data_IF_538359481713
#
_entry.id   IF_538359481713
#
_cell.length_a   1.000
_cell.length_b   1.000
_cell.length_c   1.000
_cell.angle_alpha   90.00
_cell.angle_beta   90.00
_cell.angle_gamma   90.00
#
_symmetry.space_group_name_H-M   'P 1'
#
loop_
_entity.id
_entity.type
_entity.pdbx_description
1 polymer ?
#
# COMPACT_ATOMS: atom_id res chain seq x y z
N UNK A 1 -44.07 32.44 -30.57
CA UNK A 1 -43.62 31.01 -30.27
C UNK A 1 -42.23 30.32 -30.23
N UNK A 2 -41.45 30.89 -31.10
CA UNK A 2 -40.12 30.85 -31.49
C UNK A 2 -39.33 30.81 -30.10
N UNK A 3 -39.39 32.21 -29.70
CA UNK A 3 -38.48 32.18 -28.02
C UNK A 3 -39.02 31.32 -27.16
N UNK A 4 -39.91 30.91 -26.87
CA UNK A 4 -40.52 29.67 -25.69
C UNK A 4 -39.26 28.56 -26.12
N UNK A 5 -39.08 27.93 -27.34
CA UNK A 5 -38.60 26.62 -27.87
C UNK A 5 -37.29 27.03 -27.64
N UNK A 6 -36.82 28.22 -27.62
CA UNK A 6 -35.20 28.15 -27.36
C UNK A 6 -34.78 28.63 -26.39
N UNK A 7 -35.96 29.03 -25.37
CA UNK A 7 -35.40 28.79 -23.86
C UNK A 7 -35.34 27.26 -23.33
N UNK A 8 -36.52 26.55 -23.43
CA UNK A 8 -36.63 25.30 -23.24
C UNK A 8 -35.47 24.33 -23.40
N UNK A 9 -34.75 24.52 -24.93
CA UNK A 9 -33.63 24.26 -25.45
C UNK A 9 -32.42 24.29 -24.78
N UNK A 10 -31.86 25.45 -23.85
CA UNK A 10 -30.75 25.99 -23.27
C UNK A 10 -30.95 25.33 -22.01
N UNK A 11 -32.21 24.81 -21.13
CA UNK A 11 -32.33 24.24 -20.09
C UNK A 11 -31.69 22.55 -20.11
N UNK A 12 -31.54 21.93 -21.32
CA UNK A 12 -31.06 20.67 -21.64
C UNK A 12 -29.34 21.01 -22.10
N UNK A 13 -28.87 22.05 -21.40
CA UNK A 13 -27.36 21.90 -22.45
C UNK A 13 -26.17 22.36 -21.18
N UNK A 14 -27.02 22.60 -19.94
CA UNK A 14 -26.33 22.39 -18.66
C UNK A 14 -25.86 21.01 -17.68
N UNK A 15 -25.26 20.17 -18.10
CA UNK A 15 -25.37 19.11 -17.21
C UNK A 15 -24.78 19.59 -15.78
N UNK A 16 -26.01 18.69 -15.12
CA UNK A 16 -25.86 18.53 -13.86
C UNK A 16 -24.99 18.90 -13.04
N UNK A 17 -24.50 19.39 -12.02
CA UNK A 17 -23.75 19.72 -11.36
C UNK A 17 -23.12 18.15 -11.00
N UNK A 18 -24.12 17.63 -10.47
CA UNK A 18 -23.88 16.03 -10.18
C UNK A 18 -23.20 15.28 -11.54
N UNK A 19 -23.71 15.37 -12.53
CA UNK A 19 -23.61 14.54 -13.51
C UNK A 19 -21.98 15.02 -13.82
N UNK A 20 -21.61 15.90 -14.15
CA UNK A 20 -20.28 16.50 -14.07
C UNK A 20 -19.56 16.03 -13.10
N UNK A 21 -19.31 15.86 -12.27
CA UNK A 21 -18.91 15.17 -10.49
C UNK A 21 -18.20 14.37 -10.64
N UNK A 22 -20.14 13.30 -11.02
CA UNK A 22 -19.34 11.70 -12.00
C UNK A 22 -18.94 11.23 -12.75
N UNK A 23 -19.26 12.15 -13.68
CA UNK A 23 -18.28 12.22 -14.83
C UNK A 23 -16.78 12.62 -14.19
N UNK A 24 -16.47 12.90 -14.15
CA UNK A 24 -15.26 13.77 -13.18
C UNK A 24 -14.34 12.45 -12.60
N UNK A 25 -14.96 12.03 -11.58
CA UNK A 25 -14.34 10.80 -10.10
C UNK A 25 -14.31 9.26 -11.02
N UNK A 26 -14.70 9.48 -12.23
CA UNK A 26 -14.81 7.88 -12.56
C UNK A 26 -14.54 7.86 -14.07
N UNK A 27 -13.59 9.15 -14.50
CA UNK A 27 -12.55 9.24 -15.64
C UNK A 27 -11.13 8.64 -14.81
N UNK A 28 -10.66 7.72 -15.52
CA UNK A 28 -9.22 6.74 -15.28
C UNK A 28 -8.34 8.05 -15.57
N UNK A 29 -7.25 8.28 -14.40
CA UNK A 29 -6.20 9.01 -14.38
C UNK A 29 -4.77 8.52 -14.99
N UNK A 30 -4.03 9.04 -15.38
CA UNK A 30 -2.91 9.29 -16.24
C UNK A 30 -2.00 8.26 -15.20
N UNK A 31 -1.66 7.44 -16.15
CA UNK A 31 -0.12 6.68 -15.10
C UNK A 31 1.12 7.75 -14.93
N UNK A 32 1.29 8.27 -15.93
CA UNK A 32 2.57 9.44 -15.83
C UNK A 32 2.38 10.17 -14.76
N UNK A 33 1.52 10.68 -14.76
CA UNK A 33 1.27 11.89 -13.49
C UNK A 33 0.44 11.29 -12.17
N UNK A 34 0.81 10.11 -12.35
CA UNK A 34 0.60 9.28 -11.01
C UNK A 34 1.73 8.69 -10.18
N UNK A 35 2.77 9.92 -10.61
CA UNK A 35 4.31 9.52 -9.44
C UNK A 35 4.27 9.58 -8.41
N UNK A 36 3.73 10.69 -8.05
CA UNK A 36 3.80 11.42 -7.16
C UNK A 36 3.19 10.50 -5.66
N UNK A 37 1.55 10.01 -6.21
CA UNK A 37 0.93 9.07 -5.00
C UNK A 37 1.58 7.88 -4.96
N UNK A 38 2.24 7.40 -5.86
CA UNK A 38 2.71 6.20 -5.95
C UNK A 38 4.53 6.18 -5.42
N UNK A 39 4.95 6.85 -5.59
CA UNK A 39 5.93 7.35 -4.91
C UNK A 39 5.50 7.57 -3.38
N UNK A 40 4.52 8.17 -2.80
CA UNK A 40 3.62 7.85 -1.40
C UNK A 40 3.22 5.97 -0.74
N UNK A 41 3.12 5.55 -2.13
CA UNK A 41 2.76 4.23 -1.86
C UNK A 41 4.08 3.46 -1.05
N UNK A 42 4.72 3.53 -2.54
CA UNK A 42 6.39 3.19 -1.69
C UNK A 42 6.97 3.60 -0.56
N UNK A 43 6.65 4.60 -0.11
CA UNK A 43 7.07 5.34 1.30
C UNK A 43 6.15 4.76 2.52
N UNK A 44 4.93 4.43 2.01
CA UNK A 44 4.18 4.09 3.24
C UNK A 44 4.50 1.98 2.90
N UNK A 45 5.09 1.74 2.18
CA UNK A 45 5.50 0.28 2.27
C UNK A 45 6.63 0.55 3.50
N UNK A 46 7.73 0.70 3.04
CA UNK A 46 8.91 1.30 4.05
C UNK A 46 8.15 1.60 4.93
N UNK A 47 7.26 2.31 5.54
CA UNK A 47 6.87 3.09 6.76
C UNK A 47 6.49 2.02 7.81
N UNK A 48 5.31 0.98 6.98
CA UNK A 48 4.73 -0.09 8.01
C UNK A 48 5.37 -1.40 8.09
N UNK A 49 6.28 -1.38 7.46
CA UNK A 49 7.41 -2.48 7.06
C UNK A 49 8.35 -2.12 8.60
N UNK A 50 8.99 -0.86 8.65
CA UNK A 50 9.82 -0.86 9.73
C UNK A 50 9.08 -0.88 11.22
N UNK A 51 7.58 -0.81 11.23
CA UNK A 51 6.79 -1.07 12.43
C UNK A 51 7.22 -1.77 12.71
N UNK A 52 6.58 -3.53 11.60
CA UNK A 52 6.01 -4.73 12.18
C UNK A 52 7.54 -5.89 12.48
N UNK A 53 8.51 -5.00 11.63
CA UNK A 53 9.74 -5.91 11.67
C UNK A 53 10.40 -5.81 13.10
N UNK A 54 10.49 -4.37 13.24
CA UNK A 54 10.76 -3.95 14.27
C UNK A 54 10.32 -4.87 15.50
N UNK A 55 9.31 -4.88 15.31
CA UNK A 55 8.23 -5.66 16.29
C UNK A 55 8.34 -7.45 16.72
N UNK A 56 8.57 -7.46 15.31
CA UNK A 56 7.89 -8.91 15.54
C UNK A 56 8.52 -9.76 14.69
N UNK A 57 9.81 -9.42 13.81
CA UNK A 57 10.53 -9.92 12.33
C UNK A 57 9.92 -10.16 11.24
N UNK A 58 8.35 -9.70 11.07
CA UNK A 58 7.81 -10.13 9.96
C UNK A 58 7.29 -8.99 9.05
N UNK A 59 7.05 -9.42 7.73
CA UNK A 59 7.16 -8.01 6.77
C UNK A 59 5.45 -8.16 6.14
N UNK A 60 4.97 -6.83 6.56
CA UNK A 60 3.68 -6.94 6.16
C UNK A 60 3.23 -6.97 4.93
N UNK A 61 4.41 -6.31 4.29
CA UNK A 61 4.34 -5.62 2.54
C UNK A 61 5.04 -7.27 1.86
N UNK A 62 6.29 -7.75 2.72
CA UNK A 62 6.89 -8.56 1.97
C UNK A 62 6.71 -10.17 2.22
N UNK A 63 5.78 -10.54 1.24
CA UNK A 63 4.78 -11.71 1.45
C UNK A 63 5.90 -12.82 0.94
N UNK A 64 6.84 -12.94 0.05
CA UNK A 64 7.82 -14.16 -0.43
C UNK A 64 8.43 -14.59 0.82
N UNK A 65 8.89 -13.55 1.50
CA UNK A 65 9.67 -13.82 3.03
C UNK A 65 8.47 -14.97 3.86
N UNK A 66 7.29 -14.40 3.92
CA UNK A 66 6.57 -15.15 4.85
C UNK A 66 5.87 -16.27 4.52
N UNK A 67 6.09 -16.51 2.89
CA UNK A 67 5.51 -17.72 2.04
C UNK A 67 6.84 -18.58 3.00
N UNK A 68 8.10 -18.28 2.18
CA UNK A 68 9.42 -19.13 2.68
C UNK A 68 9.40 -20.05 4.23
N UNK A 69 9.04 -18.74 4.93
CA UNK A 69 8.81 -18.87 6.83
C UNK A 69 7.56 -19.70 7.13
N UNK A 70 7.03 -20.16 6.33
CA UNK A 70 5.65 -21.08 6.70
C UNK A 70 6.10 -22.31 5.98
N UNK A 71 7.17 -22.13 4.62
CA UNK A 71 7.53 -23.43 4.37
C UNK A 71 8.42 -24.11 5.23
N UNK A 72 9.66 -23.05 5.90
CA UNK A 72 10.32 -23.81 6.87
C UNK A 72 9.87 -24.40 8.05
N UNK A 73 9.02 -23.53 8.48
CA UNK A 73 7.78 -24.05 9.86
C UNK A 73 7.33 -25.65 8.98
N UNK A 74 6.85 -25.64 8.52
CA UNK A 74 6.11 -27.10 7.67
C UNK A 74 7.22 -28.27 7.45
N UNK A 75 8.66 -27.57 6.70
CA UNK A 75 9.80 -28.60 6.82
C UNK A 75 10.09 -29.12 7.89
N UNK A 76 10.46 -28.61 9.48
CA UNK A 76 10.55 -29.45 10.40
C UNK A 76 9.99 -29.97 11.25
N UNK A 77 8.67 -30.63 10.74
CA UNK A 77 7.38 -31.47 10.92
C UNK A 77 8.88 -32.97 10.21
N UNK A 78 8.96 -32.93 9.26
CA UNK A 78 10.22 -33.75 8.69
C UNK A 78 11.76 -34.05 9.07
N UNK A 79 12.03 -33.56 9.98
CA UNK A 79 13.58 -33.23 9.97
C UNK A 79 13.76 -34.56 11.16
N UNK A 80 13.10 -35.14 11.59
CA UNK A 80 13.52 -35.98 12.76
C UNK A 80 13.28 -35.20 13.83
N UNK A 81 14.08 -34.34 13.90
CA UNK A 81 13.59 -33.41 15.38
C UNK A 81 12.58 -33.29 15.51
N UNK A 82 12.12 -33.40 16.82
CA UNK A 82 10.65 -33.37 17.90
C UNK A 82 10.34 -31.53 18.03
N UNK A 83 10.42 -31.36 16.82
CA UNK A 83 10.05 -29.57 16.73
C UNK A 83 8.47 -29.86 16.38
N UNK A 84 7.78 -30.07 16.57
CA UNK A 84 6.10 -29.87 16.21
C UNK A 84 5.67 -28.60 16.36
N UNK A 85 6.17 -27.62 17.11
CA UNK A 85 5.23 -26.33 17.76
C UNK A 85 4.87 -26.11 15.98
N UNK A 86 4.22 -24.72 15.98
CA UNK A 86 4.07 -23.71 14.99
C UNK A 86 4.33 -22.91 15.99
N UNK A 87 4.66 -22.18 15.66
CA UNK A 87 5.80 -21.09 16.61
C UNK A 87 5.36 -19.60 16.41
N UNK A 88 5.13 -18.68 17.54
CA UNK A 88 4.68 -17.68 17.31
C UNK A 88 5.13 -16.47 16.05
N UNK A 89 6.48 -16.27 15.64
CA UNK A 89 6.84 -15.78 14.32
C UNK A 89 6.14 -16.49 12.62
N UNK A 90 5.95 -18.35 12.81
CA UNK A 90 5.17 -18.88 11.89
C UNK A 90 3.91 -18.53 11.88
N UNK A 91 2.92 -18.35 13.17
CA UNK A 91 1.62 -17.78 13.50
C UNK A 91 1.35 -16.43 12.98
N UNK A 92 2.50 -15.37 13.44
CA UNK A 92 2.42 -14.46 12.80
C UNK A 92 2.75 -13.86 11.32
N UNK A 93 3.31 -14.56 10.33
CA UNK A 93 3.89 -14.72 8.93
C UNK A 93 2.48 -15.35 8.21
N UNK A 94 1.94 -16.07 8.97
CA UNK A 94 0.95 -17.09 8.53
C UNK A 94 -0.43 -16.18 8.65
N UNK A 95 -0.88 -15.21 9.76
CA UNK A 95 -1.82 -13.87 9.96
C UNK A 95 -1.37 -12.88 8.28
N UNK A 96 -0.20 -12.47 8.44
CA UNK A 96 0.11 -11.19 7.38
C UNK A 96 0.17 -12.10 6.30
N UNK A 97 0.44 -13.01 5.88
CA UNK A 97 -0.17 -13.85 4.45
C UNK A 97 -1.65 -14.11 4.11
N UNK A 98 -2.41 -14.31 4.97
CA UNK A 98 -3.71 -14.59 4.42
C UNK A 98 -4.60 -13.24 4.44
N UNK A 99 -4.10 -11.72 5.60
CA UNK A 99 -4.49 -10.72 5.51
C UNK A 99 -4.62 -9.95 4.52
N UNK A 100 -3.15 -9.51 3.90
CA UNK A 100 -2.82 -9.74 2.75
C UNK A 100 -3.40 -9.93 1.08
N UNK A 101 -3.22 -11.27 1.32
CA UNK A 101 -4.27 -12.31 0.18
C UNK A 101 -5.68 -11.31 -0.26
N UNK A 102 -6.36 -11.36 1.35
CA UNK A 102 -7.41 -10.83 1.48
C UNK A 102 -7.65 -9.15 0.97
N UNK A 103 -6.84 -8.38 1.51
CA UNK A 103 -6.64 -7.60 1.19
C UNK A 103 -6.15 -6.96 -0.40
N UNK A 104 -5.72 -7.93 -0.71
CA UNK A 104 -5.40 -7.45 -2.90
C UNK A 104 -6.87 -7.99 -2.91
N UNK A 105 -7.46 -8.95 -2.12
CA UNK A 105 -8.94 -9.45 -3.40
C UNK A 105 -9.54 -8.38 -3.19
N UNK A 106 -9.80 -7.40 -1.87
CA UNK A 106 -10.91 -6.33 -1.89
C UNK A 106 -10.30 -5.67 -3.12
N UNK A 107 -9.14 -5.71 -3.43
CA UNK A 107 -8.83 -4.65 -4.71
C UNK A 107 -9.53 -4.91 -5.82
N UNK A 108 -10.18 -6.15 -5.95
CA UNK A 108 -11.03 -6.58 -7.24
C UNK A 108 -12.29 -5.90 -7.17
N UNK A 109 -12.64 -4.98 -6.09
CA UNK A 109 -13.81 -4.58 -6.46
C UNK A 109 -14.02 -2.91 -7.33
N UNK A 110 -12.40 -3.15 -7.56
CA UNK A 110 -12.00 -2.15 -9.13
C UNK A 110 -12.36 -2.48 -9.89
N UNK A 111 -12.31 -3.84 -10.24
CA UNK A 111 -12.15 -4.06 -11.96
C UNK A 111 -13.95 -3.97 -12.05
N UNK A 112 -15.20 -3.89 -11.16
CA UNK A 112 -16.79 -3.45 -11.49
C UNK A 112 -16.42 -1.94 -11.74
N UNK A 113 -15.96 -1.04 -10.50
CA UNK A 113 -15.83 0.27 -10.08
C UNK A 113 -14.32 0.64 -11.81
N UNK A 114 -13.87 0.32 -12.45
CA UNK A 114 -12.89 0.60 -13.00
C UNK A 114 -11.46 1.28 -12.16
N UNK A 115 -10.74 0.08 -12.46
CA UNK A 115 -9.43 0.21 -11.42
C UNK A 115 -8.36 1.24 -11.73
N UNK A 116 -8.45 2.17 -12.37
CA UNK A 116 -7.53 3.44 -12.79
C UNK A 116 -8.58 4.62 -12.79
N UNK A 117 -10.15 4.43 -11.91
CA UNK A 117 -10.70 5.72 -11.64
C UNK A 117 -10.37 6.83 -10.61
N UNK A 118 -10.35 8.07 -10.28
CA UNK A 118 -10.14 8.63 -9.29
C UNK A 118 -10.84 7.92 -8.31
N UNK A 119 -11.80 7.91 -8.06
CA UNK A 119 -12.87 7.47 -7.43
C UNK A 119 -12.64 6.06 -6.67
N UNK A 120 -12.12 4.94 -7.53
CA UNK A 120 -11.56 3.92 -7.58
C UNK A 120 -10.68 3.50 -6.27
N UNK A 121 -9.50 4.80 -7.02
CA UNK A 121 -8.05 4.55 -6.49
C UNK A 121 -8.37 5.72 -5.08
N UNK A 122 -8.95 6.81 -5.12
CA UNK A 122 -9.21 7.55 -3.89
C UNK A 122 -9.99 6.21 -2.61
N UNK A 123 -11.14 5.82 -3.07
CA UNK A 123 -11.97 4.94 -2.21
C UNK A 123 -11.15 3.59 -1.39
N UNK A 124 -10.46 3.33 -1.99
CA UNK A 124 -9.37 1.97 -2.10
C UNK A 124 -8.34 2.11 -1.10
N UNK A 125 -7.94 3.58 -1.22
CA UNK A 125 -6.58 4.45 -0.48
C UNK A 125 -7.38 4.55 0.94
N UNK A 126 -8.73 4.93 0.81
CA UNK A 126 -9.43 5.49 2.03
C UNK A 126 -9.67 4.08 2.83
N UNK A 127 -9.90 3.05 2.05
CA UNK A 127 -9.94 2.07 2.82
C UNK A 127 -8.78 1.23 3.59
N UNK A 128 -7.29 1.53 2.82
CA UNK A 128 -6.34 1.50 3.49
C UNK A 128 -6.29 2.37 4.73
N UNK A 129 -6.50 3.24 4.68
CA UNK A 129 -6.20 4.21 5.73
C UNK A 129 -7.22 3.70 6.95
N UNK A 130 -8.22 2.94 6.69
CA UNK A 130 -9.09 2.54 7.69
C UNK A 130 -8.92 1.17 8.32
N UNK A 131 -7.79 0.56 7.30
CA UNK A 131 -6.72 -0.56 7.83
C UNK A 131 -5.84 0.09 9.05
N UNK A 132 -5.20 0.92 8.66
CA UNK A 132 -4.01 1.41 9.26
C UNK A 132 -4.50 1.79 10.08
N UNK A 133 -5.82 2.66 10.35
CA UNK A 133 -6.21 2.57 11.57
C UNK A 133 -6.76 2.06 12.88
N UNK A 134 -6.96 0.89 12.26
CA UNK A 134 -7.31 0.02 12.78
C UNK A 134 -6.26 -0.91 13.83
N UNK A 135 -5.17 -0.95 12.68
CA UNK A 135 -3.95 -1.63 13.36
C UNK A 135 -3.41 -0.56 14.51
N UNK A 136 -3.37 0.80 14.73
CA UNK A 136 -3.28 1.96 15.66
C UNK A 136 -3.58 1.40 16.50
N UNK A 137 -5.04 1.50 16.61
CA UNK A 137 -5.76 1.17 17.51
C UNK A 137 -5.95 0.22 18.23
N UNK A 138 -5.57 -1.01 17.63
CA UNK A 138 -5.35 -2.24 18.25
C UNK A 138 -4.34 -2.68 18.62
N UNK A 139 -3.06 -1.99 18.28
CA UNK A 139 -1.87 -1.79 19.47
C UNK A 139 -1.99 -0.91 20.22
N UNK A 140 -2.24 -0.28 19.98
CA UNK A 140 -2.45 1.05 21.41
C UNK A 140 -3.31 -0.17 22.60
N UNK A 141 -4.41 -0.78 22.02
CA UNK A 141 -5.26 -1.46 23.33
C UNK A 141 -4.72 -2.67 23.25
N UNK A 142 -3.62 -3.09 22.86
CA UNK A 142 -2.86 -4.58 23.24
C UNK A 142 -1.58 -4.23 23.98
N UNK A 143 -1.61 -3.04 24.42
CA UNK A 143 -0.16 -2.81 25.78
C UNK A 143 1.63 -3.58 25.19
N UNK A 144 1.50 -3.62 23.87
CA UNK A 144 2.40 -4.68 23.62
C UNK A 144 3.90 -3.45 23.81
N UNK A 145 5.23 -4.05 23.80
CA UNK A 145 6.20 -2.81 23.76
C UNK A 145 6.10 -2.68 22.02
N UNK A 146 6.80 -1.79 21.36
CA UNK A 146 6.71 -1.23 19.96
C UNK A 146 8.10 -1.51 19.45
N UNK A 147 9.53 -2.17 19.83
CA UNK A 147 10.33 -3.14 19.20
C UNK A 147 10.65 -4.15 20.28
N UNK A 148 11.32 -5.06 19.83
CA UNK A 148 11.62 -6.30 20.48
C UNK A 148 13.60 -6.59 20.42
N UNK A 149 13.66 -7.07 21.72
CA UNK A 149 14.92 -7.31 22.03
C UNK A 149 16.14 -7.84 21.46
N UNK A 150 15.37 -8.94 21.11
CA UNK A 150 16.34 -10.06 19.89
C UNK A 150 15.13 -10.97 19.32
N UNK A 151 15.58 -11.36 17.95
CA UNK A 151 14.34 -11.90 17.16
C UNK A 151 13.79 -13.44 17.74
N UNK A 152 14.57 -14.50 18.95
CA UNK A 152 13.87 -15.37 19.23
C UNK A 152 12.93 -14.86 20.12
N UNK A 153 12.65 -13.47 21.00
CA UNK A 153 11.46 -13.01 21.44
C UNK A 153 10.79 -11.82 20.97
N UNK A 154 9.91 -11.98 20.02
CA UNK A 154 8.93 -10.45 19.85
C UNK A 154 8.60 -10.25 20.83
N UNK A 155 8.39 -8.59 20.72
CA UNK A 155 7.69 -8.41 21.19
C UNK A 155 5.81 -8.05 21.23
N UNK A 156 5.36 -8.82 20.28
CA UNK A 156 3.94 -8.64 20.00
C UNK A 156 3.66 -10.13 20.17
N UNK A 157 2.78 -10.64 21.30
CA UNK A 157 2.47 -12.07 21.27
C UNK A 157 0.75 -12.18 21.85
N UNK A 158 -0.23 -11.11 21.79
CA UNK A 158 -1.16 -11.08 22.39
C UNK A 158 -2.72 -11.08 20.93
N UNK A 159 -3.47 -11.39 20.69
CA UNK A 159 -4.63 -11.66 19.60
C UNK A 159 -4.44 -10.42 19.55
N UNK A 160 -4.61 -8.89 20.02
CA UNK A 160 -4.78 -7.49 19.49
C UNK A 160 -3.49 -7.26 19.04
N UNK A 161 -2.52 -8.04 19.29
CA UNK A 161 -1.21 -7.22 18.20
C UNK A 161 -1.30 -8.16 17.20
N UNK A 162 -1.81 -9.32 16.97
CA UNK A 162 -2.22 -9.68 15.24
C UNK A 162 -3.61 -9.01 14.80
N UNK A 163 -4.20 -8.51 15.71
CA UNK A 163 -5.18 -7.95 14.54
C UNK A 163 -4.18 -6.89 13.92
N UNK A 164 -3.59 -5.98 14.94
CA UNK A 164 -2.72 -5.00 14.12
C UNK A 164 -1.99 -5.47 13.23
N UNK A 165 -1.09 -7.01 12.82
CA UNK A 165 -0.79 -7.60 12.22
C UNK A 165 -1.35 -8.08 10.92
N UNK A 166 -2.48 -8.18 11.33
CA UNK A 166 -3.90 -8.65 9.58
C UNK A 166 -4.15 -7.42 9.26
N UNK A 167 -4.27 -6.29 10.06
CA UNK A 167 -5.06 -5.21 9.63
C UNK A 167 -3.77 -4.35 8.67
N UNK A 168 -2.75 -3.99 9.16
CA UNK A 168 -1.31 -3.90 8.36
C UNK A 168 -0.90 -4.40 7.27
N UNK A 169 -1.29 -5.86 6.70
CA UNK A 169 -0.84 -6.43 6.13
C UNK A 169 -2.04 -6.63 4.59
N UNK A 170 -3.41 -6.64 5.78
CA UNK A 170 -4.98 -6.59 4.26
C UNK A 170 -4.29 -5.20 4.30
N UNK A 171 -3.84 -3.80 4.16
CA UNK A 171 -3.72 -2.30 3.80
C UNK A 171 -2.55 -2.72 2.99
N UNK A 172 -1.40 -3.21 3.38
CA UNK A 172 -0.64 -3.57 2.36
C UNK A 172 -0.99 -4.32 0.96
N UNK A 173 -1.89 -5.44 1.08
CA UNK A 173 -2.50 -5.54 -0.05
C UNK A 173 -3.16 -5.35 -0.66
N UNK A 174 -3.98 -4.71 -0.24
CA UNK A 174 -4.99 -3.71 -0.96
C UNK A 174 -4.19 -2.24 -1.76
N UNK A 175 -3.23 -1.75 -1.17
CA UNK A 175 -2.29 -1.11 -1.97
C UNK A 175 -1.36 -1.75 -2.99
N UNK A 176 -0.71 -2.96 -3.02
CA UNK A 176 -0.06 -3.96 -3.98
C UNK A 176 -0.93 -3.85 -4.77
N UNK A 177 -1.96 -4.83 -5.03
CA UNK A 177 -2.93 -4.88 -6.27
C UNK A 177 -3.25 -3.73 -7.01
N UNK A 178 -3.67 -2.44 -6.24
CA UNK A 178 -3.85 -1.15 -7.14
C UNK A 178 -2.75 -0.60 -7.40
N UNK A 179 -1.30 -0.50 -6.84
CA UNK A 179 -0.46 0.06 -7.24
C UNK A 179 -0.11 -0.81 -8.73
N UNK A 180 -0.24 -2.18 -9.01
CA UNK A 180 0.19 -3.02 -10.37
C UNK A 180 -0.95 -2.73 -11.11
N UNK A 181 -2.06 -2.43 -10.66
CA UNK A 181 -3.50 -1.96 -11.75
C UNK A 181 -2.97 -0.65 -12.13
N UNK A 182 -2.45 -0.31 -11.61
CA UNK A 182 -1.87 2.12 -12.69
C UNK A 182 -0.91 1.58 -13.53
N UNK A 183 -0.15 -0.05 -13.72
CA UNK A 183 0.32 -0.19 -14.53
C UNK A 183 1.90 0.66 -15.10
N UNK A 184 2.34 0.85 -14.04
CA UNK A 184 3.48 2.23 -14.13
C UNK A 184 5.14 1.18 -13.86
N UNK A 185 5.96 2.30 -14.06
CA UNK A 185 7.16 1.93 -13.77
C UNK A 185 7.46 1.79 -11.79
N UNK A 186 6.08 1.93 -11.13
CA UNK A 186 6.33 1.48 -10.12
C UNK A 186 5.91 -0.10 -9.50
N UNK A 187 5.47 -0.75 -10.45
CA UNK A 187 5.08 -1.77 -10.06
C UNK A 187 4.24 -2.06 -9.39
N UNK A 188 4.24 -2.86 -8.04
CA UNK A 188 3.21 -3.22 -7.35
C UNK A 188 3.12 -2.14 -6.34
N UNK A 189 4.33 -1.10 -6.03
CA UNK A 189 4.53 -0.16 -5.03
C UNK A 189 5.09 -1.33 -4.02
N UNK A 190 4.66 -2.48 -3.48
CA UNK A 190 5.00 -3.31 -2.61
C UNK A 190 6.35 -4.24 -3.10
N UNK A 191 7.30 -5.18 -2.44
CA UNK A 191 8.50 -5.64 -2.93
C UNK A 191 8.93 -5.08 -3.88
N UNK A 192 9.97 -4.02 -4.18
CA UNK A 192 10.77 -3.84 -5.17
C UNK A 192 12.04 -4.96 -5.51
N UNK A 193 11.93 -5.80 -5.20
CA UNK A 193 13.09 -6.61 -6.07
C UNK A 193 13.12 -6.71 -7.32
N UNK A 194 12.10 -6.90 -8.25
CA UNK A 194 11.59 -6.54 -9.38
C UNK A 194 12.23 -5.52 -10.07
N UNK A 195 11.54 -4.02 -9.18
CA UNK A 195 11.93 -3.07 -9.78
C UNK A 195 13.54 -2.48 -9.49
N UNK A 196 14.27 -3.32 -8.68
CA UNK A 196 15.71 -3.47 -8.32
C UNK A 196 16.26 -3.93 -9.73
N UNK A 197 15.97 -5.19 -9.84
CA UNK A 197 16.34 -5.74 -11.17
C UNK A 197 16.18 -5.54 -12.67
N UNK A 198 14.94 -4.10 -12.65
CA UNK A 198 14.71 -3.07 -13.82
C UNK A 198 15.70 -2.26 -14.10
N UNK A 199 15.92 -2.10 -12.82
CA UNK A 199 16.94 -0.62 -12.64
C UNK A 199 18.32 -1.44 -12.97
N UNK A 200 18.37 -2.37 -12.72
CA UNK A 200 19.90 -2.67 -12.76
C UNK A 200 20.22 -3.38 -14.79
N UNK A 201 18.89 -3.66 -15.04
CA UNK A 201 18.50 -3.94 -16.60
C UNK A 201 18.51 -2.60 -17.46
N UNK A 202 18.48 -1.68 -17.01
CA UNK A 202 17.80 -0.09 -17.80
C UNK A 202 19.49 -0.18 -18.63
N UNK A 203 18.98 0.21 -19.99
CA UNK A 203 20.12 0.03 -20.82
C UNK A 203 20.74 1.70 -20.85
N UNK A 204 20.08 2.63 -20.38
CA UNK A 204 20.45 4.15 -19.60
C UNK A 204 20.69 4.29 -18.52
N UNK A 205 20.98 3.09 -17.68
CA UNK A 205 21.80 3.01 -16.14
C UNK A 205 22.40 4.42 -15.90
N UNK A 206 22.94 4.48 -17.01
CA UNK A 206 24.44 5.74 -16.44
C UNK A 206 25.04 7.02 -17.15
N UNK A 207 23.21 7.18 -17.92
CA UNK A 207 23.07 8.52 -18.60
C UNK A 207 22.54 9.50 -17.48
N UNK A 208 23.52 9.89 -16.36
CA UNK A 208 23.37 11.09 -15.69
C UNK A 208 22.71 12.30 -16.06
N UNK A 209 23.04 12.74 -17.36
CA UNK A 209 23.02 14.04 -17.78
C UNK A 209 21.64 14.25 -18.45
N UNK A 210 20.32 13.51 -18.15
CA UNK A 210 19.42 13.93 -18.64
C UNK A 210 18.03 12.61 -17.94
N UNK A 211 16.97 13.10 -17.41
CA UNK A 211 16.08 12.39 -17.21
C UNK A 211 15.69 11.59 -18.15
N UNK A 212 15.94 10.18 -17.54
CA UNK A 212 14.94 9.21 -18.06
C UNK A 212 14.27 8.32 -17.15
N UNK A 213 12.61 8.66 -18.04
CA UNK A 213 11.72 8.29 -16.89
C UNK A 213 11.53 6.41 -16.54
N UNK A 214 12.40 5.80 -17.24
CA UNK A 214 12.41 4.20 -16.91
C UNK A 214 13.39 3.87 -15.83
N UNK A 215 14.14 5.00 -15.70
CA UNK A 215 15.06 4.22 -14.78
C UNK A 215 15.01 5.55 -13.67
N UNK A 216 14.73 6.65 -13.53
CA UNK A 216 14.46 7.87 -12.60
C UNK A 216 13.22 7.45 -11.91
N UNK A 217 12.50 6.98 -12.25
CA UNK A 217 11.28 6.16 -11.48
C UNK A 217 11.21 5.53 -11.03
N UNK A 218 11.91 4.17 -11.06
CA UNK A 218 12.87 3.20 -10.59
C UNK A 218 13.51 3.54 -9.02
N UNK A 219 14.62 4.86 -9.36
CA UNK A 219 15.42 5.29 -8.34
C UNK A 219 14.41 5.79 -7.58
N UNK A 220 13.33 6.63 -7.45
CA UNK A 220 12.47 6.96 -6.88
C UNK A 220 11.41 6.46 -5.95
N UNK A 221 10.85 5.08 -6.52
CA UNK A 221 10.23 3.94 -6.06
C UNK A 221 10.94 3.64 -4.95
N UNK A 222 12.28 3.04 -5.28
CA UNK A 222 13.15 2.58 -3.93
C UNK A 222 13.57 3.29 -3.11
N UNK A 223 13.93 5.09 -3.57
CA UNK A 223 14.50 5.77 -2.49
C UNK A 223 13.18 6.01 -1.69
N UNK A 224 12.20 5.84 -1.88
CA UNK A 224 10.70 6.18 -1.06
C UNK A 224 10.71 5.50 -0.38
N UNK A 225 10.85 3.89 -1.08
CA UNK A 225 10.57 2.86 0.25
C UNK A 225 11.99 3.02 1.15
N UNK A 226 13.17 3.17 0.98
CA UNK A 226 14.14 3.35 1.75
C UNK A 226 13.77 4.85 3.16
N UNK A 227 13.12 5.68 2.56
CA UNK A 227 12.95 7.22 3.75
C UNK A 227 11.72 6.98 4.03
N UNK A 228 10.70 5.93 4.12
CA UNK A 228 9.56 5.28 4.67
C UNK A 228 10.73 4.70 5.60
N UNK A 229 11.07 3.40 5.44
CA UNK A 229 11.20 2.29 6.71
C UNK A 229 12.63 3.52 7.47
N UNK A 230 12.93 4.48 7.02
CA UNK A 230 13.98 5.10 8.08
C UNK A 230 13.23 5.99 8.84
N UNK A 231 12.40 7.10 8.50
CA UNK A 231 11.46 7.73 9.31
C UNK A 231 10.48 6.69 10.36
N UNK A 232 9.91 5.66 9.04
CA UNK A 232 8.82 5.11 10.10
C UNK A 232 9.77 4.39 11.43
N UNK A 233 11.25 4.09 11.52
CA UNK A 233 11.72 3.40 12.29
C UNK A 233 12.26 4.48 13.44
N UNK A 234 12.30 5.91 13.16
CA UNK A 234 12.29 6.95 13.90
C UNK A 234 11.21 7.18 14.41
N UNK A 235 10.31 7.35 14.01
CA UNK A 235 9.07 7.54 14.80
C UNK A 235 8.40 6.62 15.25
N UNK A 236 8.86 5.07 15.39
CA UNK A 236 8.53 4.17 15.84
C UNK A 236 9.35 4.03 17.57
N UNK A 237 10.97 4.89 17.78
CA UNK A 237 11.55 5.40 18.49
C UNK A 237 11.04 6.32 19.35
N UNK A 238 10.70 7.52 18.54
CA UNK A 238 9.84 9.01 19.41
C UNK A 238 8.51 8.49 19.76
N UNK A 239 7.59 7.97 19.20
CA UNK A 239 6.22 7.97 19.40
C UNK A 239 5.57 6.57 19.54
N UNK A 240 6.54 5.27 19.53
CA UNK A 240 6.06 3.94 19.54
C UNK A 240 5.12 4.26 18.26
N UNK A 241 5.01 2.51 18.40
CA UNK A 241 4.04 1.80 17.20
C UNK A 241 2.57 1.97 17.04
N UNK A 242 1.96 2.54 18.36
CA UNK A 242 0.35 2.84 18.04
C UNK A 242 0.55 4.64 17.79
N UNK A 243 1.27 5.17 17.93
CA UNK A 243 1.55 6.89 17.15
C UNK A 243 2.20 7.02 15.85
N UNK A 244 3.33 6.04 15.41
CA UNK A 244 3.67 5.97 14.48
C UNK A 244 2.80 4.99 13.12
N UNK A 245 2.02 4.40 13.84
CA UNK A 245 0.69 4.05 12.92
C UNK A 245 -0.50 4.91 12.72
N UNK A 246 -0.75 5.81 13.97
CA UNK A 246 -1.65 6.49 13.99
C UNK A 246 -1.33 7.82 12.73
N UNK A 247 0.18 8.13 12.77
CA UNK A 247 0.90 9.09 11.57
C UNK A 247 0.70 8.50 10.46
N UNK A 248 1.08 6.56 10.14
CA UNK A 248 0.64 6.80 9.09
C UNK A 248 -0.86 6.80 8.25
N UNK A 249 -1.96 6.29 9.12
CA UNK A 249 -2.97 6.74 8.83
C UNK A 249 -3.42 8.19 8.13
N UNK A 250 -2.84 9.18 8.72
CA UNK A 250 -2.92 10.49 8.40
C UNK A 250 -2.19 10.80 7.06
N UNK A 251 -1.02 10.34 6.90
CA UNK A 251 -0.26 10.16 5.80
C UNK A 251 -1.21 9.43 4.44
N UNK A 252 -1.68 8.36 4.41
CA UNK A 252 -3.23 7.49 3.68
C UNK A 252 -4.13 8.56 3.54
N UNK A 253 -4.67 9.06 4.79
CA UNK A 253 -6.00 10.06 4.32
C UNK A 253 -5.82 11.10 3.30
N UNK A 254 -4.33 12.04 3.37
CA UNK A 254 -3.72 12.81 2.25
C UNK A 254 -3.66 12.41 1.13
N UNK A 255 -3.19 11.35 1.03
CA UNK A 255 -3.26 10.56 0.04
C UNK A 255 -4.65 9.70 -0.96
N UNK A 256 -5.19 9.35 0.17
CA UNK A 256 -6.91 9.12 -0.61
C UNK A 256 -7.13 10.57 -1.53
N UNK A 257 -7.15 11.73 -0.08
CA UNK A 257 -7.52 12.67 -1.07
C UNK A 257 -7.04 13.05 -2.50
N UNK A 258 -5.45 13.13 -2.38
CA UNK A 258 -4.86 13.45 -3.26
C UNK A 258 -5.29 12.21 -4.47
N UNK A 259 -5.71 11.42 -4.82
CA UNK A 259 -5.94 10.70 -6.47
C UNK A 259 -7.28 11.40 -6.72
N UNK A 260 -8.11 12.30 -6.34
CA UNK A 260 -8.99 13.24 -6.73
C UNK A 260 -8.64 14.20 -7.59
N UNK A 261 -7.78 14.24 -7.41
CA UNK A 261 -6.34 15.49 -8.16
C UNK A 261 -5.81 15.15 -9.42
N UNK A 262 -5.45 13.97 -9.56
CA UNK A 262 -4.70 13.52 -10.16
C UNK A 262 -4.77 13.36 -11.95
N UNK A 263 -4.57 14.17 -12.79
CA UNK A 263 -5.16 14.42 -14.29
C UNK A 263 -5.38 13.28 -14.94
N UNK A 264 -6.35 13.27 -16.00
CA UNK A 264 -7.16 12.28 -16.19
C UNK A 264 -6.14 11.85 -17.72
N UNK A 265 -6.24 10.62 -17.84
CA UNK A 265 -5.65 10.21 -19.30
C UNK A 265 -6.19 10.97 -20.15
N UNK A 266 -5.05 11.30 -21.33
CA UNK A 266 -5.52 12.11 -22.57
C UNK A 266 -6.25 11.40 -23.63
N UNK A 267 -7.41 11.31 -23.79
CA UNK A 267 -7.78 10.67 -25.14
C UNK A 267 -7.40 10.38 -26.19
N UNK A 268 -6.64 10.94 -26.62
CA UNK A 268 -5.45 10.56 -27.79
C UNK A 268 -4.15 10.32 -27.61
N UNK A 269 -3.58 9.29 -26.36
CA UNK A 269 -2.56 8.77 -25.95
C UNK A 269 -3.00 7.28 -25.76
#
# INVERSE_FOLDING_TARGET
MSDRQNLENLNDSIPSMFTSFRKYIFTDVDGERSTIPLCAYCFMTGFIDAVCFSAIFVWCAFQTGNNIQLALALARLFNGQHDYSFHLADRQALCSLITFIFGAFIGRIGDRMGCKTRAWLSLGTFIQTLFTMAAAIAIWKSGQASVADQRSNPAWTNALSFVCVGFMSASMGLQGIMGKRTNTQFTTTVVLTTTWCELMADPKLFEFRKIVISRDYKILAIGSLFLGGFLGRALLDAIGSAGTLGVATGLRFIISIWWLFVPAKDPKQ
#
